data_IF_257436540958
#
_entry.id   IF_257436540958
#
_cell.length_a   1.000
_cell.length_b   1.000
_cell.length_c   1.000
_cell.angle_alpha   90.00
_cell.angle_beta   90.00
_cell.angle_gamma   90.00
#
_symmetry.space_group_name_H-M   'P 1'
#
loop_
_entity.id
_entity.type
_entity.pdbx_description
1 polymer ?
#
# COMPACT_ATOMS: atom_id res chain seq x y z
N UNK A 1 1.98 11.34 -7.44
CA UNK A 1 1.42 10.46 -6.47
C UNK A 1 1.29 9.09 -6.59
N UNK A 2 2.03 8.43 -6.22
CA UNK A 2 1.70 7.18 -6.66
C UNK A 2 1.02 6.81 -5.16
N UNK A 3 -0.58 6.25 -4.82
CA UNK A 3 -1.13 6.32 -3.88
C UNK A 3 -0.48 5.04 -2.81
N UNK A 4 -0.16 4.01 -3.74
CA UNK A 4 0.37 2.61 -2.70
C UNK A 4 2.08 3.48 -2.11
N UNK A 5 2.57 4.48 -2.62
CA UNK A 5 3.99 5.10 -2.08
C UNK A 5 3.13 6.21 -0.90
N UNK A 6 1.88 7.21 -1.10
CA UNK A 6 1.45 7.76 -0.20
C UNK A 6 1.17 6.51 1.41
N UNK A 7 0.65 5.65 1.06
CA UNK A 7 -0.22 4.37 2.20
C UNK A 7 1.43 4.29 2.59
N UNK A 8 2.33 3.76 1.78
CA UNK A 8 3.80 3.34 2.24
C UNK A 8 4.66 4.59 3.24
N UNK A 9 4.46 5.55 3.28
CA UNK A 9 4.64 6.96 3.74
C UNK A 9 4.16 6.96 5.34
N UNK A 10 2.74 6.51 5.48
CA UNK A 10 1.74 6.79 6.27
C UNK A 10 2.40 5.14 7.69
N UNK A 11 2.54 4.05 6.65
CA UNK A 11 3.47 3.20 7.58
C UNK A 11 4.60 3.70 8.19
N UNK A 12 5.34 3.89 7.44
CA UNK A 12 6.90 4.68 7.77
C UNK A 12 6.74 5.17 9.46
N UNK A 13 5.73 6.53 8.88
CA UNK A 13 5.29 7.37 9.92
C UNK A 13 5.06 6.89 11.21
N UNK A 14 3.84 5.74 10.73
CA UNK A 14 3.32 5.10 12.38
C UNK A 14 4.35 4.28 13.07
N UNK A 15 5.06 3.66 12.09
CA UNK A 15 6.27 2.75 12.88
C UNK A 15 7.00 3.86 13.80
N UNK A 16 7.85 5.12 12.90
CA UNK A 16 8.59 6.29 13.80
C UNK A 16 8.20 6.14 15.14
N UNK A 17 6.76 7.16 14.93
CA UNK A 17 6.18 7.68 15.81
C UNK A 17 6.45 6.09 17.43
N UNK A 18 5.33 5.00 16.81
CA UNK A 18 5.73 3.82 18.00
C UNK A 18 6.66 3.25 18.49
N UNK A 19 8.18 3.68 17.62
CA UNK A 19 9.11 3.83 18.26
C UNK A 19 9.77 4.56 19.18
N UNK A 20 9.01 5.73 19.37
CA UNK A 20 9.31 7.12 20.02
C UNK A 20 8.18 6.97 21.34
N UNK A 21 7.49 6.55 21.60
CA UNK A 21 6.27 6.29 22.09
C UNK A 21 6.72 5.43 23.19
N UNK A 22 6.54 5.94 24.85
CA UNK A 22 6.66 4.97 25.75
C UNK A 22 5.05 4.44 26.36
N UNK A 23 4.02 4.60 26.14
CA UNK A 23 3.19 4.48 26.40
C UNK A 23 2.86 3.27 25.54
N UNK A 24 2.27 2.28 26.33
CA UNK A 24 2.05 0.66 25.73
C UNK A 24 0.44 0.33 24.52
N UNK A 25 -0.26 1.19 25.13
CA UNK A 25 -1.47 0.98 24.73
C UNK A 25 -1.19 2.19 22.86
N UNK A 26 -0.83 3.10 23.03
CA UNK A 26 -1.00 4.08 22.06
C UNK A 26 0.49 3.62 20.71
N UNK A 27 1.86 2.85 21.48
CA UNK A 27 2.54 2.05 20.79
C UNK A 27 1.85 1.37 19.80
N UNK A 28 1.20 0.38 20.53
CA UNK A 28 0.24 -0.99 20.11
C UNK A 28 -1.09 -0.30 18.83
N UNK A 29 -1.23 0.84 18.71
CA UNK A 29 -2.26 1.50 18.25
C UNK A 29 -1.92 1.86 16.78
N UNK A 30 -0.35 2.84 17.09
CA UNK A 30 0.36 2.85 16.16
C UNK A 30 0.84 1.84 15.15
N UNK A 31 0.93 0.45 15.24
CA UNK A 31 1.95 -0.75 15.03
C UNK A 31 0.03 -1.49 13.79
N UNK A 32 -0.48 -0.92 14.87
CA UNK A 32 -1.97 -1.55 14.21
C UNK A 32 -2.42 -0.81 13.07
N UNK A 33 -2.37 0.77 13.33
CA UNK A 33 -2.74 1.81 11.92
C UNK A 33 -1.38 1.42 10.81
N UNK A 34 -0.40 0.98 11.23
CA UNK A 34 0.66 0.65 10.27
C UNK A 34 0.59 -0.54 9.63
N UNK A 35 0.24 -1.62 9.96
CA UNK A 35 -0.19 -2.56 9.32
C UNK A 35 -1.22 -2.39 8.52
N UNK A 36 -2.62 -1.48 8.79
CA UNK A 36 -3.46 -1.15 8.17
C UNK A 36 -3.37 -0.25 6.89
N UNK A 37 -1.77 0.48 6.79
CA UNK A 37 -1.17 1.22 5.79
C UNK A 37 -0.97 0.06 4.83
N UNK A 38 0.20 -0.60 5.28
CA UNK A 38 0.37 -1.82 4.31
C UNK A 38 -0.47 -2.40 3.68
N UNK A 39 -1.26 -2.84 3.90
CA UNK A 39 -2.68 -3.66 3.94
C UNK A 39 -3.37 -3.05 2.30
N UNK A 40 -3.46 -1.51 2.48
CA UNK A 40 -3.66 -0.14 1.75
C UNK A 40 -2.94 -0.06 0.17
N UNK A 41 -1.47 -0.31 0.54
CA UNK A 41 -0.15 0.11 -0.46
C UNK A 41 -0.21 -1.22 -1.08
N UNK A 42 -0.83 -2.62 -0.25
CA UNK A 42 -0.42 -4.18 -1.43
C UNK A 42 -1.56 -4.09 -2.35
N UNK A 43 -3.33 -3.33 -1.59
CA UNK A 43 -4.26 -3.83 -2.61
C UNK A 43 -4.45 -2.24 -3.64
N UNK A 44 -3.51 -1.70 -3.42
CA UNK A 44 -3.70 -0.97 -5.30
C UNK A 44 -2.10 -1.39 -5.74
N UNK A 45 -1.07 -1.91 -4.92
CA UNK A 45 -0.31 -1.99 -5.78
C UNK A 45 -0.91 -3.53 -7.17
N UNK A 46 -1.61 -3.96 -6.36
CA UNK A 46 -2.35 -5.44 -7.10
C UNK A 46 -3.06 -5.18 -8.03
N UNK A 47 -4.04 -3.97 -7.47
CA UNK A 47 -4.74 -3.46 -8.73
C UNK A 47 -4.26 -2.72 -9.96
N UNK A 48 -3.48 -2.31 -9.41
CA UNK A 48 -2.46 -1.05 -10.63
C UNK A 48 -1.77 -2.64 -11.03
N UNK A 49 -1.46 -3.65 -10.87
CA UNK A 49 -0.69 -4.49 -11.64
C UNK A 49 -1.96 -5.76 -12.41
N UNK A 50 -3.13 -5.87 -11.72
CA UNK A 50 -4.21 -6.41 -12.61
C UNK A 50 -4.35 -5.89 -13.87
N UNK A 51 -4.78 -4.03 -13.40
CA UNK A 51 -5.33 -3.87 -14.80
C UNK A 51 -4.09 -3.21 -15.79
N UNK A 52 -2.83 -3.57 -15.38
CA UNK A 52 -1.60 -3.19 -16.94
C UNK A 52 -1.72 -4.82 -17.64
N UNK A 53 -2.11 -5.81 -16.54
CA UNK A 53 -2.01 -7.28 -17.35
C UNK A 53 -3.54 -7.50 -18.04
N UNK A 54 -4.78 -6.92 -17.90
CA UNK A 54 -5.66 -6.65 -18.58
C UNK A 54 -5.61 -6.13 -20.35
N UNK A 55 -4.96 -4.92 -19.67
CA UNK A 55 -4.65 -3.75 -20.84
C UNK A 55 -3.64 -4.58 -21.61
N UNK A 56 -2.69 -5.08 -21.36
CA UNK A 56 -1.70 -6.04 -21.90
C UNK A 56 -2.69 -7.40 -22.77
N UNK A 57 -3.51 -7.98 -22.32
CA UNK A 57 -4.10 -9.25 -23.06
C UNK A 57 -5.44 -8.65 -23.89
N UNK A 58 -5.75 -7.38 -24.08
CA UNK A 58 -6.60 -6.65 -24.98
C UNK A 58 -5.90 -6.59 -26.44
N UNK A 59 -5.31 -7.03 -26.57
CA UNK A 59 -4.07 -7.10 -28.07
C UNK A 59 -3.65 -8.57 -28.38
N UNK A 60 -4.70 -9.38 -28.83
CA UNK A 60 -4.13 -9.98 -30.45
C UNK A 60 -5.49 -9.71 -31.66
N UNK A 61 -4.92 -9.24 -32.24
CA UNK A 61 -5.12 -8.96 -33.63
C UNK A 61 -6.56 -9.19 -34.33
N UNK A 62 -6.59 -8.27 -35.23
CA UNK A 62 -6.97 -8.58 -36.69
C UNK A 62 -5.63 -8.31 -37.68
N UNK A 63 -4.91 -8.99 -38.27
CA UNK A 63 -4.15 -8.85 -39.73
C UNK A 63 -5.47 -8.84 -40.51
N UNK A 64 -5.21 -8.01 -41.37
CA UNK A 64 -6.18 -7.67 -42.56
C UNK A 64 -4.48 -7.04 -43.66
#
# INVERSE_FOLDING_TARGET
MDKANEYRQCEAECIRLASKTDDVRDKALLIAMAERWRGLADKVTHAAILKKAANSQERPTYWN
#
